data_IF_852291256375
#
_entry.id   IF_852291256375
#
_cell.length_a   1.000
_cell.length_b   1.000
_cell.length_c   1.000
_cell.angle_alpha   90.00
_cell.angle_beta   90.00
_cell.angle_gamma   90.00
#
_symmetry.space_group_name_H-M   'P 1'
#
loop_
_entity.id
_entity.type
_entity.pdbx_description
1 polymer ?
#
# COMPACT_ATOMS: atom_id res chain seq x y z
N UNK A 1 13.51 13.87 -5.18
CA UNK A 1 13.12 12.40 -5.43
C UNK A 1 12.55 11.97 -3.87
N UNK A 2 12.11 13.41 -3.18
CA UNK A 2 11.63 12.66 -1.82
C UNK A 2 9.85 12.14 -2.13
N UNK A 3 9.40 12.70 -2.69
CA UNK A 3 7.97 12.28 -2.91
C UNK A 3 7.85 10.76 -3.49
N UNK A 4 8.50 9.85 -4.11
CA UNK A 4 8.43 8.79 -4.96
C UNK A 4 8.85 7.90 -4.08
N UNK A 5 9.45 7.87 -2.76
CA UNK A 5 9.66 6.87 -1.50
C UNK A 5 8.35 7.00 -1.07
N UNK A 6 7.31 7.70 -0.73
CA UNK A 6 5.78 7.72 0.38
C UNK A 6 5.10 7.08 -0.20
N UNK A 7 4.89 6.87 -1.76
CA UNK A 7 3.84 5.97 -2.09
C UNK A 7 4.20 4.61 -2.73
N UNK A 8 5.60 3.88 -2.67
CA UNK A 8 5.82 3.15 -2.74
C UNK A 8 6.23 1.94 -1.64
N UNK A 9 4.57 1.47 -1.24
CA UNK A 9 5.05 0.39 0.30
C UNK A 9 6.26 -0.15 0.39
N UNK A 10 6.51 -0.94 1.93
CA UNK A 10 7.94 -1.48 2.47
C UNK A 10 7.68 -3.04 1.36
N UNK A 11 6.45 -3.33 0.85
CA UNK A 11 6.49 -4.67 -0.01
C UNK A 11 6.75 -4.17 -1.57
N UNK A 12 7.12 -2.81 -2.06
CA UNK A 12 6.92 -2.22 -3.48
C UNK A 12 5.93 -1.83 -4.40
N UNK A 13 4.59 -2.44 -4.15
CA UNK A 13 3.48 -1.54 -4.27
C UNK A 13 3.24 -0.37 -4.63
N UNK A 14 2.76 0.19 -5.48
CA UNK A 14 2.80 1.21 -6.15
C UNK A 14 1.18 1.96 -5.71
N UNK A 15 1.13 2.73 -4.68
CA UNK A 15 -0.23 3.48 -3.87
C UNK A 15 -0.05 4.35 -4.99
N UNK A 16 0.61 5.02 -5.69
CA UNK A 16 0.31 6.09 -6.82
C UNK A 16 -1.12 5.74 -7.59
N UNK A 17 -1.09 4.62 -7.98
CA UNK A 17 -2.41 4.75 -8.82
C UNK A 17 -3.76 4.40 -7.63
N UNK A 18 -3.19 3.74 -6.58
CA UNK A 18 -4.37 3.64 -5.38
C UNK A 18 -5.31 4.33 -4.97
N UNK A 19 -6.57 3.69 -5.34
CA UNK A 19 -7.87 4.93 -5.58
C UNK A 19 -8.11 4.99 -3.81
N UNK A 20 -8.30 4.04 -3.28
CA UNK A 20 -8.39 3.60 -1.56
C UNK A 20 -7.31 4.80 -0.80
N UNK A 21 -6.07 4.83 -1.05
CA UNK A 21 -5.04 5.51 -0.82
C UNK A 21 -5.31 6.97 -0.85
N UNK A 22 -5.89 7.46 -2.43
CA UNK A 22 -6.31 8.74 -2.33
C UNK A 22 -7.39 9.27 -2.40
N UNK A 23 -8.45 8.51 -1.82
CA UNK A 23 -9.48 9.09 -0.98
C UNK A 23 -9.75 10.13 -0.34
N UNK A 24 -8.83 10.14 0.99
CA UNK A 24 -8.84 11.61 1.67
C UNK A 24 -8.12 12.72 1.22
N UNK A 25 -7.80 12.62 -0.16
CA UNK A 25 -7.02 14.19 -0.81
C UNK A 25 -6.87 14.23 -2.39
N UNK A 26 -7.90 12.99 -3.25
CA UNK A 26 -8.33 13.51 -4.52
C UNK A 26 -9.64 13.33 -4.49
N UNK A 27 -10.32 13.97 -5.53
CA UNK A 27 -11.80 14.42 -5.23
C UNK A 27 -12.70 12.97 -6.90
N UNK A 28 -11.59 12.46 -8.18
CA UNK A 28 -11.38 11.63 -8.93
C UNK A 28 -11.18 11.01 -8.57
N UNK A 29 -10.34 9.91 -7.42
CA UNK A 29 -10.22 8.80 -7.01
C UNK A 29 -11.24 8.68 -5.84
N UNK A 30 -11.60 9.38 -5.07
CA UNK A 30 -13.09 9.50 -4.30
C UNK A 30 -13.58 9.37 -4.69
N UNK A 31 -14.34 9.50 -5.83
CA UNK A 31 -15.53 9.31 -6.72
C UNK A 31 -15.39 8.09 -6.98
N UNK A 32 -15.16 7.51 -7.58
CA UNK A 32 -13.98 6.14 -7.97
C UNK A 32 -14.36 5.29 -7.11
N UNK A 33 -13.63 5.43 -5.72
CA UNK A 33 -14.14 4.66 -4.46
C UNK A 33 -15.40 4.60 -3.74
N UNK A 34 -16.34 5.48 -4.00
CA UNK A 34 -17.53 5.49 -3.32
C UNK A 34 -18.18 5.15 -4.12
N UNK A 35 -18.16 5.31 -5.36
CA UNK A 35 -19.45 4.40 -6.12
C UNK A 35 -19.18 2.81 -6.44
N UNK A 36 -17.51 2.49 -6.17
CA UNK A 36 -17.24 0.92 -6.06
C UNK A 36 -18.03 0.69 -4.71
N UNK A 37 -17.73 1.22 -3.43
CA UNK A 37 -17.94 1.01 -1.71
C UNK A 37 -19.35 0.96 -2.15
N UNK A 38 -20.61 1.58 -2.89
CA UNK A 38 -21.86 1.80 -3.01
C UNK A 38 -22.07 0.32 -3.57
N UNK A 39 -21.48 -0.28 -4.97
CA UNK A 39 -21.69 -1.25 -5.40
C UNK A 39 -21.23 -2.58 -4.54
N UNK A 40 -20.64 -2.21 -3.89
CA UNK A 40 -20.37 -3.58 -2.75
C UNK A 40 -21.29 -3.66 -1.40
N UNK A 41 -22.20 -2.55 -1.61
CA UNK A 41 -22.83 -2.45 -0.21
C UNK A 41 -22.49 -1.90 1.06
N UNK A 42 -21.30 -1.26 0.82
CA UNK A 42 -20.65 -1.06 2.42
C UNK A 42 -20.88 0.58 2.27
N UNK A 43 -21.27 1.07 1.50
CA UNK A 43 -21.88 2.42 2.18
C UNK A 43 -23.60 2.63 0.76
N UNK A 44 -24.53 3.54 1.60
CA UNK A 44 -25.57 3.99 1.21
C UNK A 44 -25.59 5.11 -0.17
N UNK A 45 -26.48 5.09 -0.81
CA UNK A 45 -26.73 5.88 -1.66
C UNK A 45 -26.61 7.10 -1.15
N UNK A 46 -27.11 7.60 -0.25
CA UNK A 46 -27.24 9.40 0.06
C UNK A 46 -25.05 9.56 0.80
N UNK A 47 -24.47 7.98 1.51
CA UNK A 47 -23.29 8.59 1.93
C UNK A 47 -22.11 8.65 1.07
N UNK A 48 -21.28 9.38 1.50
CA UNK A 48 -20.43 10.20 0.39
C UNK A 48 -18.84 9.46 1.43
N UNK A 49 -18.01 10.72 0.75
CA UNK A 49 -16.21 11.13 1.19
C UNK A 49 -16.04 10.62 2.60
N UNK A 50 -17.15 11.69 3.40
CA UNK A 50 -17.29 12.21 4.89
C UNK A 50 -17.42 11.01 5.44
N UNK A 51 -18.43 10.12 4.97
CA UNK A 51 -18.52 8.60 6.05
C UNK A 51 -18.06 7.64 5.77
N UNK A 52 -17.44 7.04 4.52
CA UNK A 52 -16.18 6.84 4.52
C UNK A 52 -14.86 7.30 4.63
N UNK A 53 -14.29 8.27 4.88
CA UNK A 53 -13.28 8.70 6.42
C UNK A 53 -13.78 8.67 7.63
N UNK A 54 -14.96 8.85 8.02
CA UNK A 54 -15.40 8.12 9.72
C UNK A 54 -15.65 7.07 9.88
N UNK A 55 -16.06 6.42 8.99
CA UNK A 55 -15.97 4.58 9.29
C UNK A 55 -14.43 3.81 9.03
N UNK A 56 -13.32 4.98 8.62
CA UNK A 56 -11.69 4.09 8.40
C UNK A 56 -11.79 3.75 6.84
N UNK A 57 -12.65 3.64 5.90
CA UNK A 57 -12.64 2.82 4.61
C UNK A 57 -11.80 3.98 3.82
N UNK A 58 -10.39 3.86 4.24
CA UNK A 58 -9.47 4.67 3.29
C UNK A 58 -8.37 4.59 3.91
N UNK A 59 -6.86 4.46 3.11
CA UNK A 59 -5.61 4.37 3.49
C UNK A 59 -4.97 5.58 3.89
N UNK A 60 -3.87 5.37 4.73
CA UNK A 60 -2.71 6.56 5.17
C UNK A 60 -1.50 6.48 4.75
N UNK A 61 -1.66 5.24 4.21
CA UNK A 61 -0.20 4.34 3.72
C UNK A 61 0.65 3.62 4.45
N UNK A 62 1.41 2.83 4.21
CA UNK A 62 2.41 1.56 5.02
C UNK A 62 3.23 2.49 5.54
N UNK A 63 3.44 3.68 5.68
CA UNK A 63 4.77 4.19 6.29
C UNK A 63 4.15 5.12 7.73
N UNK A 64 2.44 5.46 7.48
CA UNK A 64 2.17 6.24 8.53
C UNK A 64 2.19 5.28 9.46
N UNK A 65 1.39 6.01 10.99
CA UNK A 65 1.77 5.45 12.52
C UNK A 65 0.92 4.34 12.29
N UNK A 66 1.09 3.06 13.10
CA UNK A 66 0.70 2.13 12.97
C UNK A 66 -0.50 1.80 13.70
N UNK A 67 -1.16 3.18 14.47
CA UNK A 67 -2.23 3.15 14.76
C UNK A 67 -3.24 4.38 13.88
N UNK A 68 -2.59 4.17 12.85
CA UNK A 68 -3.20 4.84 12.01
C UNK A 68 -4.46 4.04 11.17
N UNK A 69 -4.86 4.56 9.87
CA UNK A 69 -6.16 3.88 9.36
C UNK A 69 -4.62 3.50 7.91
N UNK A 70 -4.90 1.98 7.97
CA UNK A 70 -4.53 0.93 7.09
C UNK A 70 -5.71 -0.09 6.45
N UNK A 71 -5.15 0.33 5.24
CA UNK A 71 -6.56 -0.82 4.39
C UNK A 71 -6.31 -2.49 4.92
N UNK A 72 -4.62 -2.71 5.24
CA UNK A 72 -4.54 -4.02 5.53
C UNK A 72 -3.94 -4.24 6.87
N UNK A 73 -4.69 -3.79 8.09
CA UNK A 73 -3.82 -3.63 8.77
C UNK A 73 -2.84 -4.55 9.79
N UNK A 74 -3.68 -5.42 9.08
CA UNK A 74 -2.98 -7.63 9.83
C UNK A 74 -1.70 -7.54 9.04
N UNK A 75 -1.29 -6.54 7.99
CA UNK A 75 -0.44 -7.48 6.90
C UNK A 75 1.15 -8.00 7.46
N UNK A 76 1.37 -9.20 6.90
CA UNK A 76 2.40 -9.69 7.56
C UNK A 76 3.85 -9.17 7.09
N UNK A 77 4.16 -8.22 5.63
CA UNK A 77 4.71 -8.11 5.10
C UNK A 77 5.07 -6.45 5.97
N UNK A 78 4.16 -6.01 6.47
CA UNK A 78 4.54 -4.55 7.25
C UNK A 78 4.74 -5.32 8.79
N UNK A 79 4.24 -6.00 9.35
CA UNK A 79 4.82 -7.13 10.32
C UNK A 79 6.14 -7.47 10.33
N UNK A 80 6.59 -8.18 9.58
CA UNK A 80 7.70 -8.47 9.06
C UNK A 80 8.96 -7.68 9.30
N UNK A 81 8.87 -6.86 7.76
CA UNK A 81 9.56 -6.01 7.63
C UNK A 81 9.95 -4.31 8.60
N UNK A 82 8.54 -3.74 8.89
CA UNK A 82 8.60 -2.81 9.45
C UNK A 82 8.52 -3.03 10.95
N UNK A 83 7.61 -3.69 11.79
CA UNK A 83 7.54 -3.90 13.19
C UNK A 83 8.82 -4.59 13.47
N UNK A 84 9.16 -5.83 13.01
CA UNK A 84 9.90 -7.08 13.80
C UNK A 84 11.38 -6.16 12.69
N UNK A 85 11.51 -6.04 11.68
CA UNK A 85 13.21 -6.07 11.19
C UNK A 85 13.85 -4.66 11.23
N UNK A 86 12.45 -3.33 11.58
CA UNK A 86 12.41 -1.94 11.20
C UNK A 86 13.06 -1.51 9.99
N UNK A 87 13.11 -2.05 9.02
CA UNK A 87 13.32 -1.86 7.73
C UNK A 87 12.15 -0.98 7.01
N UNK A 88 13.23 0.04 6.20
CA UNK A 88 11.99 0.92 5.14
C UNK A 88 11.69 0.12 3.61
N UNK A 89 12.10 -0.88 3.37
CA UNK A 89 11.58 -1.66 2.38
C UNK A 89 11.83 -3.07 2.30
N UNK A 90 11.29 -4.24 1.76
CA UNK A 90 11.71 -5.58 2.27
C UNK A 90 13.34 -5.68 1.14
N UNK A 91 14.02 -5.13 0.38
CA UNK A 91 15.06 -5.38 -0.13
C UNK A 91 16.12 -4.86 0.41
N UNK A 92 16.27 -4.30 2.03
CA UNK A 92 16.77 -4.24 2.74
C UNK A 92 17.26 -5.31 3.45
N UNK A 93 15.98 -6.28 3.65
CA UNK A 93 16.36 -7.35 4.22
C UNK A 93 17.53 -8.56 3.45
N UNK A 94 18.51 -9.23 4.26
CA UNK A 94 19.56 -9.86 4.00
C UNK A 94 18.80 -10.98 3.05
N UNK A 95 18.18 -11.49 3.85
CA UNK A 95 17.10 -12.69 2.98
C UNK A 95 16.60 -12.21 1.71
N UNK A 96 16.55 -10.90 1.37
CA UNK A 96 15.88 -10.75 0.16
C UNK A 96 16.49 -11.17 -1.43
N UNK A 97 15.10 -11.68 -2.50
CA UNK A 97 14.18 -12.03 -1.70
C UNK A 97 13.94 -13.29 -1.26
N UNK A 98 13.26 -13.17 -0.16
CA UNK A 98 12.76 -14.12 0.38
C UNK A 98 11.31 -15.19 -0.22
N UNK A 99 11.87 -16.51 0.37
CA UNK A 99 10.38 -17.43 -0.23
C UNK A 99 9.33 -16.88 0.34
N UNK A 100 8.80 -16.20 1.48
CA UNK A 100 7.55 -15.78 1.49
C UNK A 100 6.70 -14.67 1.39
N UNK A 101 7.78 -13.84 0.42
CA UNK A 101 7.64 -12.39 -0.62
C UNK A 101 7.04 -12.77 -1.83
N UNK A 102 8.15 -14.02 -2.42
CA UNK A 102 8.02 -14.59 -3.59
C UNK A 102 6.46 -15.18 -3.85
N UNK A 103 6.48 -16.12 -2.38
CA UNK A 103 4.74 -16.75 -2.98
C UNK A 103 3.93 -15.53 -2.91
N UNK A 104 3.72 -14.81 -2.53
CA UNK A 104 3.10 -13.44 -2.10
C UNK A 104 3.05 -12.65 -3.46
N UNK A 105 3.75 -12.22 -3.52
CA UNK A 105 3.75 -12.11 -5.41
C UNK A 105 3.32 -12.42 -6.48
N UNK A 106 3.26 -13.93 -6.29
CA UNK A 106 2.60 -14.61 -7.50
C UNK A 106 0.81 -14.96 -7.44
N UNK A 107 0.51 -14.27 -6.35
CA UNK A 107 -1.23 -14.34 -6.30
C UNK A 107 -1.45 -13.33 -7.34
N UNK A 108 -1.15 -12.55 -7.52
CA UNK A 108 -1.72 -11.22 -8.72
C UNK A 108 -0.59 -10.79 -9.27
N UNK A 109 -0.81 -10.07 -10.64
CA UNK A 109 -0.06 -9.29 -11.41
C UNK A 109 0.78 -8.14 -10.45
N UNK A 110 -0.06 -7.45 -9.86
CA UNK A 110 -0.08 -6.21 -8.78
C UNK A 110 1.03 -6.30 -7.80
N UNK A 111 1.14 -7.80 -7.63
CA UNK A 111 2.04 -8.02 -6.28
C UNK A 111 3.29 -8.68 -7.05
N UNK A 112 3.26 -9.49 -8.17
CA UNK A 112 4.51 -9.32 -8.89
C UNK A 112 5.05 -8.39 -9.70
N UNK A 113 4.52 -7.41 -9.47
CA UNK A 113 4.95 -5.56 -9.94
C UNK A 113 5.52 -5.37 -9.06
N UNK A 114 5.03 -5.24 -7.85
CA UNK A 114 5.62 -4.76 -6.38
C UNK A 114 6.90 -5.37 -6.16
N UNK A 115 7.31 -6.80 -6.42
CA UNK A 115 8.37 -7.27 -6.41
C UNK A 115 9.91 -6.94 -7.06
N UNK A 116 8.96 -6.76 -8.75
CA UNK A 116 9.80 -6.21 -9.12
C UNK A 116 10.41 -4.69 -9.09
N UNK A 117 9.36 -4.00 -8.59
CA UNK A 117 9.91 -2.87 -8.35
C UNK A 117 10.90 -2.62 -6.99
N UNK A 118 10.55 -3.39 -6.19
CA UNK A 118 12.17 -3.79 -4.94
C UNK A 118 13.19 -3.67 -5.49
N UNK A 119 13.28 -5.10 -6.47
CA UNK A 119 14.57 -5.45 -7.30
C UNK A 119 15.05 -4.42 -8.04
N UNK A 120 14.24 -3.39 -8.58
CA UNK A 120 14.56 -2.31 -9.70
C UNK A 120 15.16 -1.32 -8.53
N UNK A 121 14.51 -0.98 -7.44
CA UNK A 121 15.01 0.13 -6.27
C UNK A 121 16.26 -0.49 -5.92
N UNK A 122 16.69 -1.69 -5.51
CA UNK A 122 17.91 -1.83 -4.87
C UNK A 122 18.94 -2.02 -5.88
N UNK A 123 18.93 -2.16 -6.69
CA UNK A 123 19.64 -2.53 -7.87
C UNK A 123 19.92 -0.56 -8.75
N UNK A 124 19.23 0.17 -8.41
CA UNK A 124 19.24 1.80 -8.46
C UNK A 124 20.51 2.16 -7.27
N UNK A 125 20.19 1.82 -5.94
CA UNK A 125 20.85 1.86 -5.03
C UNK A 125 22.16 1.53 -4.91
N UNK A 126 22.72 0.22 -5.26
CA UNK A 126 23.70 -0.47 -5.56
C UNK A 126 24.77 0.60 -6.26
N UNK A 127 24.38 1.02 -7.20
CA UNK A 127 24.76 1.26 -8.04
C UNK A 127 25.36 3.08 -8.13
N UNK A 128 25.25 3.53 -7.09
CA UNK A 128 25.61 4.94 -6.55
C UNK A 128 26.15 4.95 -5.60
#
# INVERSE_FOLDING_TARGET
MKAKKEMISPCGLDCEPCPIRRLSFDETASKEVIDWYKRQGWLKKEEGREEAIKQGMYCKGCRSDRNDVHWSPDCFILECCVDKKNLDFCYECEEFPCDRLIKWSEETEQYQEALENLKRIQKERTQK
#
